data_IF_190547368923
#
_entry.id   IF_190547368923
#
_cell.length_a   1.000
_cell.length_b   1.000
_cell.length_c   1.000
_cell.angle_alpha   90.00
_cell.angle_beta   90.00
_cell.angle_gamma   90.00
#
_symmetry.space_group_name_H-M   'P 1'
#
loop_
_entity.id
_entity.type
_entity.pdbx_description
1 polymer ?
#
# COMPACT_ATOMS: atom_id res chain seq x y z
N UNK A 1 -18.60 33.50 66.95
CA UNK A 1 -18.68 31.75 66.97
C UNK A 1 -18.32 31.58 65.11
N UNK A 2 -16.46 31.31 65.52
CA UNK A 2 -16.62 31.82 63.89
C UNK A 2 -16.04 30.17 63.48
N UNK A 3 -16.45 29.67 62.48
CA UNK A 3 -16.81 28.41 61.65
C UNK A 3 -15.76 28.69 60.44
N UNK A 4 -14.56 28.56 60.66
CA UNK A 4 -13.39 29.07 60.07
C UNK A 4 -13.52 27.73 58.80
N UNK A 5 -14.34 27.70 57.61
CA UNK A 5 -14.67 27.07 56.37
C UNK A 5 -13.39 26.59 55.83
N UNK A 6 -12.50 25.09 55.78
CA UNK A 6 -11.17 24.54 55.71
C UNK A 6 -11.13 24.47 54.51
N UNK A 7 -10.82 25.51 53.28
CA UNK A 7 -10.78 24.65 52.08
C UNK A 7 -10.02 24.10 51.46
N UNK A 8 -9.77 22.28 51.32
CA UNK A 8 -9.01 22.18 51.01
C UNK A 8 -8.63 22.37 49.30
N UNK A 9 -7.59 22.85 48.77
CA UNK A 9 -7.77 22.04 47.81
C UNK A 9 -6.98 20.91 47.63
N UNK A 10 -6.96 20.13 46.42
CA UNK A 10 -7.25 19.06 45.85
C UNK A 10 -6.15 19.06 44.18
N UNK A 11 -4.99 19.19 43.70
CA UNK A 11 -4.42 19.17 43.00
C UNK A 11 -3.80 17.83 42.69
N UNK A 12 -5.15 17.85 40.84
CA UNK A 12 -4.58 16.02 40.46
C UNK A 12 -3.51 16.56 39.61
N UNK A 13 -2.43 16.01 39.50
CA UNK A 13 -1.40 15.74 38.32
C UNK A 13 -1.80 14.55 37.31
N UNK A 14 -1.93 15.21 36.56
CA UNK A 14 -2.35 14.36 34.66
C UNK A 14 -1.29 13.46 34.57
N UNK A 15 -1.53 11.93 34.15
CA UNK A 15 -1.13 10.83 34.46
C UNK A 15 -0.63 10.93 32.94
N UNK A 16 1.11 10.77 33.01
CA UNK A 16 1.50 11.16 31.81
C UNK A 16 1.15 9.65 30.21
N UNK A 17 0.78 10.32 29.17
CA UNK A 17 0.20 9.82 28.04
C UNK A 17 1.23 8.80 27.59
N UNK A 18 0.24 7.50 26.85
CA UNK A 18 1.16 6.22 26.47
C UNK A 18 1.45 6.40 25.28
N UNK A 19 2.77 6.14 24.77
CA UNK A 19 3.18 6.33 23.26
C UNK A 19 3.23 4.60 22.80
N UNK A 20 2.62 5.04 21.81
CA UNK A 20 2.95 3.51 20.60
C UNK A 20 3.42 4.03 19.15
N UNK A 21 3.31 2.91 18.72
CA UNK A 21 3.80 2.81 17.17
C UNK A 21 2.81 1.99 16.47
N UNK A 22 2.19 2.84 15.76
CA UNK A 22 1.05 2.08 14.65
C UNK A 22 1.79 1.97 13.68
N UNK A 23 1.84 1.02 12.76
CA UNK A 23 2.00 -0.23 11.71
C UNK A 23 1.16 -0.30 10.64
N UNK A 24 1.19 0.36 8.92
CA UNK A 24 0.51 -0.08 8.34
C UNK A 24 1.23 -0.48 6.73
N UNK A 25 0.87 -1.52 6.55
CA UNK A 25 1.65 -2.32 5.37
C UNK A 25 0.29 -1.24 3.92
N UNK A 26 0.94 -1.14 3.24
CA UNK A 26 0.35 -1.20 1.66
C UNK A 26 0.85 -1.78 0.44
N UNK A 27 0.21 -2.61 0.13
CA UNK A 27 0.27 -3.57 -0.79
C UNK A 27 -0.16 -3.00 -1.95
N UNK A 28 1.37 -3.40 -3.42
CA UNK A 28 0.84 -3.56 -4.79
C UNK A 28 0.76 -4.89 -5.72
N UNK A 29 -0.11 -4.77 -6.07
CA UNK A 29 -0.31 -6.72 -7.06
C UNK A 29 -0.64 -5.87 -8.40
N UNK A 30 0.11 -6.42 -9.62
CA UNK A 30 -0.17 -6.38 -10.91
C UNK A 30 -0.52 -8.06 -11.56
N UNK A 31 -1.72 -8.21 -11.86
CA UNK A 31 -2.23 -9.41 -12.65
C UNK A 31 -1.83 -9.27 -14.04
N UNK A 32 -1.33 -10.72 -14.55
CA UNK A 32 -1.27 -10.57 -16.48
C UNK A 32 -2.62 -11.45 -16.53
N UNK A 33 -3.02 -10.92 -17.40
CA UNK A 33 -4.45 -12.01 -18.02
C UNK A 33 -4.51 -11.73 -19.47
N UNK A 34 -5.38 -13.07 -19.84
CA UNK A 34 -6.16 -12.79 -21.42
C UNK A 34 -7.14 -11.63 -21.13
N UNK A 35 -7.78 -11.65 -22.52
CA UNK A 35 -9.00 -10.91 -22.44
C UNK A 35 -10.05 -11.74 -21.86
N UNK A 36 -9.70 -13.22 -21.43
CA UNK A 36 -10.72 -14.09 -21.13
C UNK A 36 -10.71 -14.01 -19.43
N UNK A 37 -9.50 -13.08 -18.67
CA UNK A 37 -9.27 -13.16 -17.34
C UNK A 37 -8.45 -14.43 -16.87
N UNK A 38 -7.96 -15.23 -17.91
CA UNK A 38 -6.78 -16.53 -17.34
C UNK A 38 -5.79 -15.60 -17.58
N UNK A 39 -5.09 -16.43 -16.21
CA UNK A 39 -3.81 -15.71 -15.69
C UNK A 39 -2.35 -16.03 -16.71
N UNK A 40 -2.30 -15.57 -17.36
CA UNK A 40 -0.32 -15.78 -18.43
C UNK A 40 0.65 -15.63 -17.59
N UNK A 41 0.52 -15.11 -16.37
CA UNK A 41 1.97 -15.18 -15.99
C UNK A 41 1.82 -14.52 -14.75
N UNK A 42 3.05 -15.13 -13.91
CA UNK A 42 2.72 -14.78 -12.23
C UNK A 42 2.21 -13.28 -11.54
N UNK A 43 1.69 -12.93 -10.97
CA UNK A 43 1.21 -11.62 -10.35
C UNK A 43 3.00 -11.40 -9.89
N UNK A 44 2.54 -10.03 -10.12
CA UNK A 44 4.01 -8.97 -9.54
C UNK A 44 3.40 -8.32 -8.43
N UNK A 45 4.19 -9.01 -7.20
CA UNK A 45 3.17 -8.30 -5.42
C UNK A 45 5.02 -7.12 -4.62
N UNK A 46 4.53 -6.35 -4.29
CA UNK A 46 5.28 -5.50 -3.45
C UNK A 46 4.60 -4.52 -2.29
N UNK A 47 5.44 -4.71 -1.19
CA UNK A 47 4.77 -4.06 -0.07
C UNK A 47 5.40 -2.96 0.64
N UNK A 48 5.53 -1.74 0.91
CA UNK A 48 5.66 -0.82 1.89
C UNK A 48 5.06 -0.70 3.36
N UNK A 49 5.67 -0.14 4.46
CA UNK A 49 5.38 -0.45 5.68
C UNK A 49 5.50 1.23 6.15
N UNK A 50 4.18 1.74 6.47
CA UNK A 50 4.20 2.95 7.23
C UNK A 50 4.15 2.88 8.37
N UNK A 51 5.11 4.14 9.55
CA UNK A 51 4.76 3.90 10.71
C UNK A 51 4.05 5.47 11.34
N UNK A 52 3.53 5.18 12.45
CA UNK A 52 3.30 6.51 13.00
C UNK A 52 3.09 6.67 14.47
N UNK A 53 3.33 7.60 15.41
CA UNK A 53 3.21 7.76 17.00
C UNK A 53 1.75 7.67 16.97
N UNK A 54 1.29 7.05 18.19
CA UNK A 54 0.08 6.92 18.83
C UNK A 54 0.16 7.58 20.38
N UNK A 55 -0.43 8.73 20.54
CA UNK A 55 -0.17 8.88 21.81
C UNK A 55 -1.63 8.81 22.65
N UNK A 56 -1.93 8.00 23.96
CA UNK A 56 -3.24 7.67 24.97
C UNK A 56 -3.15 8.61 25.97
N UNK A 57 -4.22 9.74 26.18
CA UNK A 57 -4.51 10.00 27.30
C UNK A 57 -4.65 8.77 28.67
N UNK A 58 -3.84 8.81 29.15
CA UNK A 58 -3.76 8.30 30.26
C UNK A 58 -5.42 7.83 31.37
N UNK A 59 -6.20 9.30 31.28
CA UNK A 59 -7.49 9.59 32.05
C UNK A 59 -8.45 8.95 31.35
N UNK A 60 -8.62 10.09 29.53
CA UNK A 60 -10.01 9.99 28.99
C UNK A 60 -9.81 8.95 27.84
N UNK A 61 -8.84 8.02 27.66
CA UNK A 61 -8.59 7.45 26.37
C UNK A 61 -8.29 7.46 25.14
N UNK A 62 -8.31 8.59 25.08
CA UNK A 62 -8.30 9.79 23.92
C UNK A 62 -6.67 9.46 23.12
N UNK A 63 -7.35 9.15 21.65
CA UNK A 63 -5.88 8.62 20.59
C UNK A 63 -5.52 10.61 20.25
N UNK A 64 -4.23 10.50 20.01
CA UNK A 64 -4.07 11.42 18.95
C UNK A 64 -2.86 11.07 17.78
N UNK A 65 -3.10 10.71 16.93
CA UNK A 65 -2.05 10.07 15.98
C UNK A 65 -1.19 11.40 15.04
N UNK A 66 0.42 10.82 15.40
CA UNK A 66 1.22 11.59 15.00
C UNK A 66 1.31 11.79 13.54
N UNK A 67 1.61 12.41 12.86
CA UNK A 67 2.23 11.77 11.43
C UNK A 67 2.99 10.93 10.68
N UNK A 68 2.34 10.10 9.37
CA UNK A 68 2.91 9.01 9.42
C UNK A 68 4.52 9.24 8.90
N UNK A 69 5.34 7.70 8.32
CA UNK A 69 6.49 8.27 7.60
C UNK A 69 6.31 8.43 6.92
N UNK A 70 7.65 9.20 6.15
CA UNK A 70 7.47 9.66 4.74
C UNK A 70 6.94 9.05 3.45
N UNK A 71 6.70 9.65 2.85
CA UNK A 71 6.17 9.19 1.48
C UNK A 71 7.25 7.77 0.96
N UNK A 72 6.68 6.75 -0.10
CA UNK A 72 7.28 5.76 -0.21
C UNK A 72 6.76 5.61 -1.82
N UNK A 73 7.72 4.28 -2.28
CA UNK A 73 7.30 4.39 -3.97
C UNK A 73 7.28 2.97 -4.53
N UNK A 74 6.28 2.36 -5.07
CA UNK A 74 6.85 1.21 -5.92
C UNK A 74 7.59 1.55 -7.01
N UNK A 75 8.46 0.77 -7.38
CA UNK A 75 9.39 0.92 -8.59
C UNK A 75 8.21 0.62 -9.97
N UNK A 76 8.69 0.95 -11.39
CA UNK A 76 8.17 0.76 -12.31
C UNK A 76 8.07 -1.03 -12.78
N UNK A 77 7.07 -1.77 -12.95
CA UNK A 77 7.02 -3.03 -13.22
C UNK A 77 7.28 -3.52 -14.66
N UNK A 78 7.78 -3.99 -14.74
CA UNK A 78 7.65 -4.13 -16.96
C UNK A 78 6.92 -5.66 -16.88
N UNK A 79 6.12 -5.68 -18.05
CA UNK A 79 5.30 -6.50 -18.12
C UNK A 79 5.98 -7.59 -18.44
N UNK A 80 5.66 -8.90 -18.47
CA UNK A 80 6.52 -9.86 -18.88
C UNK A 80 6.13 -9.98 -20.20
N UNK A 81 7.25 -10.92 -21.05
CA UNK A 81 6.79 -11.34 -22.18
C UNK A 81 5.85 -12.83 -21.89
N UNK A 82 5.35 -12.50 -23.21
CA UNK A 82 4.28 -14.02 -23.19
C UNK A 82 3.81 -14.58 -24.45
N UNK A 83 4.52 -15.48 -24.88
CA UNK A 83 4.53 -16.22 -26.28
C UNK A 83 3.32 -16.27 -26.68
N UNK A 84 3.51 -15.41 -27.77
CA UNK A 84 2.11 -15.45 -29.16
C UNK A 84 0.89 -14.12 -28.46
N UNK A 85 1.42 -13.62 -27.51
CA UNK A 85 0.03 -12.50 -26.87
C UNK A 85 1.36 -11.82 -27.06
N UNK A 86 0.48 -10.08 -27.17
CA UNK A 86 0.93 -8.71 -26.67
C UNK A 86 -0.08 -8.21 -25.71
N UNK A 87 0.96 -7.62 -25.00
CA UNK A 87 0.57 -6.59 -23.25
C UNK A 87 0.14 -5.53 -23.77
N UNK A 88 -1.13 -4.76 -23.18
CA UNK A 88 -1.90 -4.11 -23.67
C UNK A 88 -1.30 -2.50 -23.15
N UNK A 89 -0.60 -2.84 -21.85
CA UNK A 89 0.66 -2.03 -21.08
C UNK A 89 1.73 -2.49 -21.08
N UNK A 90 2.92 -2.26 -21.56
CA UNK A 90 4.49 -2.55 -21.45
C UNK A 90 5.18 -2.58 -20.16
N UNK A 91 4.44 -1.98 -19.32
CA UNK A 91 4.84 -1.57 -17.60
C UNK A 91 4.33 -1.01 -17.08
N UNK A 92 3.70 -1.24 -15.54
CA UNK A 92 2.90 -0.21 -14.91
C UNK A 92 4.08 0.73 -14.28
N UNK A 93 3.69 2.11 -14.21
CA UNK A 93 4.80 3.16 -13.93
C UNK A 93 5.24 3.33 -12.33
N UNK A 94 6.04 3.79 -12.19
CA UNK A 94 6.42 3.98 -10.36
C UNK A 94 5.52 4.72 -9.55
N UNK A 95 4.43 4.31 -8.73
CA UNK A 95 3.78 4.40 -7.45
C UNK A 95 4.41 5.22 -6.62
N UNK A 96 3.37 6.43 -6.10
CA UNK A 96 3.77 7.05 -5.07
C UNK A 96 2.77 7.06 -4.39
N UNK A 97 3.57 6.47 -2.52
CA UNK A 97 2.62 6.11 -1.82
C UNK A 97 2.43 6.90 -0.41
N UNK A 98 1.65 6.85 0.37
CA UNK A 98 1.88 7.74 1.71
C UNK A 98 0.85 6.80 2.86
N UNK A 99 0.92 6.97 3.94
CA UNK A 99 0.41 6.08 5.11
C UNK A 99 -1.12 6.11 4.94
N UNK A 100 -1.58 6.86 4.52
CA UNK A 100 -3.25 7.11 4.05
C UNK A 100 -3.89 6.32 3.05
N UNK A 101 -2.66 6.09 1.86
CA UNK A 101 -2.91 5.17 0.57
C UNK A 101 -3.91 3.88 1.06
N UNK A 102 -4.60 3.30 0.18
CA UNK A 102 -4.79 1.88 -0.37
C UNK A 102 -3.83 1.62 -0.71
N UNK A 103 -4.22 -0.07 -0.96
CA UNK A 103 -3.19 -1.11 -1.11
C UNK A 103 -3.30 -0.88 -3.13
N UNK A 104 -2.52 -1.11 -3.94
CA UNK A 104 -2.89 -0.93 -5.27
C UNK A 104 -2.63 -2.18 -6.11
N UNK A 105 -3.52 -2.20 -7.00
CA UNK A 105 -4.50 -3.43 -7.83
C UNK A 105 -4.44 -3.26 -9.41
N UNK A 106 -3.74 -3.65 -9.81
CA UNK A 106 -3.10 -3.20 -11.26
C UNK A 106 -3.76 -4.73 -12.27
N UNK A 107 -4.29 -4.35 -13.39
CA UNK A 107 -4.35 -5.74 -14.51
C UNK A 107 -3.71 -5.53 -15.94
N UNK A 108 -2.75 -5.72 -16.32
CA UNK A 108 -2.57 -6.44 -17.57
C UNK A 108 -2.90 -7.22 -18.52
N UNK A 109 -3.98 -6.41 -19.41
CA UNK A 109 -4.56 -7.51 -20.54
C UNK A 109 -3.64 -8.03 -21.77
N UNK A 110 -3.87 -8.97 -21.94
CA UNK A 110 -2.48 -9.44 -23.00
C UNK A 110 -3.86 -10.12 -24.33
N UNK A 111 -3.72 -9.57 -25.80
CA UNK A 111 -4.22 -9.84 -26.73
C UNK A 111 -3.15 -10.37 -27.61
N UNK A 112 -3.99 -12.06 -27.77
CA UNK A 112 -3.30 -13.30 -28.95
C UNK A 112 -2.93 -12.30 -29.72
N UNK A 113 -1.60 -12.98 -30.23
CA UNK A 113 -1.30 -11.98 -31.73
C UNK A 113 -1.84 -13.06 -32.98
N UNK A 114 -2.08 -12.27 -33.88
CA UNK A 114 -2.50 -13.02 -35.33
C UNK A 114 -1.30 -14.06 -35.46
N UNK A 115 -1.87 -15.59 -35.76
CA UNK A 115 -0.90 -16.55 -36.46
C UNK A 115 0.16 -16.02 -37.45
N UNK A 116 1.33 -16.20 -36.80
CA UNK A 116 2.62 -15.90 -38.08
C UNK A 116 1.95 -16.92 -38.94
N UNK A 117 2.12 -16.65 -40.11
CA UNK A 117 2.35 -17.72 -41.77
C UNK A 117 4.13 -17.64 -41.69
N UNK A 118 4.93 -18.32 -41.49
CA UNK A 118 5.83 -18.23 -41.48
C UNK A 118 6.19 -19.54 -43.26
N UNK A 119 6.63 -18.58 -43.91
CA UNK A 119 6.53 -19.62 -45.13
C UNK A 119 8.31 -20.19 -45.22
N UNK A 120 8.65 -21.23 -44.31
CA UNK A 120 9.49 -22.13 -44.55
C UNK A 120 10.09 -21.54 -46.31
N UNK A 121 10.96 -20.70 -46.47
CA UNK A 121 11.53 -21.26 -47.91
C UNK A 121 12.83 -22.03 -48.15
N UNK A 122 12.56 -23.25 -47.99
CA UNK A 122 13.65 -24.56 -48.20
C UNK A 122 14.27 -24.30 -49.89
N UNK A 123 15.53 -23.39 -49.58
CA UNK A 123 15.93 -23.56 -50.95
C UNK A 123 16.64 -25.06 -51.35
N UNK A 124 16.32 -25.50 -51.84
CA UNK A 124 17.12 -27.09 -52.65
C UNK A 124 18.54 -26.56 -53.55
#
# INVERSE_FOLDING_TARGET
GDSTDLAFTVTYTKNAPTVTTEKKTINETVSYVDQNGHELAQPHTASVEFTRQVSTDAVTGEKTYGPWSAAQSFDAVKSPESKGYTAGKAQIDKQTVNGDSKDLAFTVTYTKNAPTITTEQKTV
#
